data_IF_039124074716
#
_entry.id   IF_039124074716
#
_cell.length_a   1.000
_cell.length_b   1.000
_cell.length_c   1.000
_cell.angle_alpha   90.00
_cell.angle_beta   90.00
_cell.angle_gamma   90.00
#
_symmetry.space_group_name_H-M   'P 1'
#
loop_
_entity.id
_entity.type
_entity.pdbx_description
1 polymer ?
#
# COMPACT_ATOMS: atom_id res chain seq x y z
N UNK A 1 -47.75 -47.38 29.35
CA UNK A 1 -45.96 -47.86 29.54
C UNK A 1 -45.32 -46.54 29.36
N UNK A 2 -44.68 -45.69 30.06
CA UNK A 2 -43.57 -44.90 29.73
C UNK A 2 -42.66 -45.64 29.26
N UNK A 3 -41.71 -45.05 27.91
CA UNK A 3 -40.61 -44.78 27.61
C UNK A 3 -40.17 -43.48 27.53
N UNK A 4 -38.88 -42.72 27.58
CA UNK A 4 -38.44 -41.83 27.55
C UNK A 4 -36.64 -42.55 27.04
N UNK A 5 -36.53 -41.62 26.08
CA UNK A 5 -34.85 -41.77 25.58
C UNK A 5 -34.54 -40.75 24.58
N UNK A 6 -33.72 -39.49 25.90
CA UNK A 6 -32.47 -39.79 25.54
C UNK A 6 -32.33 -39.73 24.35
N UNK A 7 -31.41 -38.40 23.40
CA UNK A 7 -30.24 -37.34 24.14
C UNK A 7 -29.07 -37.72 23.25
N UNK A 8 -29.19 -37.14 22.32
CA UNK A 8 -27.36 -36.38 21.90
C UNK A 8 -27.84 -35.51 20.51
N UNK A 9 -27.60 -34.38 20.95
CA UNK A 9 -27.34 -33.25 19.50
C UNK A 9 -25.58 -33.48 19.50
N UNK A 10 -25.36 -34.03 18.24
CA UNK A 10 -23.76 -33.80 17.95
C UNK A 10 -23.51 -32.83 17.10
N UNK A 11 -23.22 -31.93 17.31
CA UNK A 11 -22.58 -30.51 16.75
C UNK A 11 -21.21 -30.91 16.21
N UNK A 12 -20.85 -31.24 15.23
CA UNK A 12 -19.28 -30.75 14.81
C UNK A 12 -19.27 -29.59 13.56
N UNK A 13 -19.08 -28.80 13.97
CA UNK A 13 -18.67 -27.44 13.47
C UNK A 13 -17.30 -27.11 14.05
N UNK A 14 -16.28 -27.36 13.33
CA UNK A 14 -14.68 -26.90 13.44
C UNK A 14 -14.05 -27.28 12.28
N UNK A 15 -13.71 -26.15 11.02
CA UNK A 15 -13.00 -26.58 10.20
C UNK A 15 -12.67 -25.33 9.19
N UNK A 16 -12.94 -24.13 9.93
CA UNK A 16 -12.06 -22.76 8.83
C UNK A 16 -11.86 -21.91 9.50
N UNK A 17 -11.07 -22.38 10.27
CA UNK A 17 -9.20 -21.42 10.44
C UNK A 17 -8.32 -21.23 9.90
N UNK A 18 -8.33 -20.97 8.46
CA UNK A 18 -6.80 -21.36 7.98
C UNK A 18 -7.18 -20.24 6.58
N UNK A 19 -7.66 -19.46 6.34
CA UNK A 19 -7.57 -18.24 5.36
C UNK A 19 -7.44 -17.00 6.43
N UNK A 20 -6.44 -16.23 7.00
CA UNK A 20 -6.04 -15.13 7.17
C UNK A 20 -6.24 -14.46 6.33
N UNK A 21 -7.68 -13.80 6.42
CA UNK A 21 -7.82 -13.05 5.03
C UNK A 21 -6.99 -11.47 5.27
N UNK A 22 -5.94 -11.94 4.78
CA UNK A 22 -4.67 -10.64 4.58
C UNK A 22 -5.20 -9.22 4.76
N UNK A 23 -5.56 -8.57 6.29
CA UNK A 23 -5.83 -7.37 6.64
C UNK A 23 -5.83 -6.31 5.40
N UNK A 24 -6.25 -6.23 4.74
CA UNK A 24 -6.34 -5.05 3.81
C UNK A 24 -7.03 -4.06 4.24
N UNK A 25 -5.99 -3.00 4.86
CA UNK A 25 -6.22 -1.95 5.68
C UNK A 25 -6.57 -1.01 4.22
N UNK A 26 -7.84 -0.89 4.37
CA UNK A 26 -8.96 -0.02 3.53
C UNK A 26 -7.66 1.30 3.49
N UNK A 27 -7.67 1.84 2.36
CA UNK A 27 -6.93 3.68 2.49
C UNK A 27 -7.99 4.74 3.34
N UNK A 28 -7.73 5.15 4.40
CA UNK A 28 -8.30 5.65 5.60
C UNK A 28 -8.53 7.16 5.03
N UNK A 29 -10.02 7.30 5.20
CA UNK A 29 -10.57 8.90 4.62
C UNK A 29 -9.61 9.88 4.71
N UNK A 30 -8.42 9.64 5.85
CA UNK A 30 -7.27 10.96 6.00
C UNK A 30 -6.66 10.82 4.92
N UNK A 31 -6.18 9.41 4.59
CA UNK A 31 -5.26 9.66 3.71
C UNK A 31 -5.77 9.29 1.96
N UNK A 32 -7.05 9.47 1.75
CA UNK A 32 -7.62 9.43 0.42
C UNK A 32 -7.52 11.01 -0.13
N UNK A 33 -7.87 11.50 1.05
CA UNK A 33 -8.24 13.50 1.09
C UNK A 33 -6.47 13.73 0.78
N UNK A 34 -5.72 12.90 1.13
CA UNK A 34 -4.05 13.55 1.05
C UNK A 34 -3.95 13.28 -0.27
N UNK A 35 -4.06 11.98 -0.31
CA UNK A 35 -3.71 11.91 -2.34
C UNK A 35 -3.86 12.59 -3.36
N UNK A 36 -5.41 13.01 -2.98
CA UNK A 36 -6.47 13.69 -3.59
C UNK A 36 -5.69 15.05 -4.08
N UNK A 37 -5.21 15.44 -2.55
CA UNK A 37 -4.22 16.91 -2.88
C UNK A 37 -3.39 16.91 -3.18
N UNK A 38 -1.86 15.69 -3.15
CA UNK A 38 -1.21 15.41 -3.55
C UNK A 38 -1.48 15.61 -5.19
N UNK A 39 -2.46 14.95 -5.62
CA UNK A 39 -2.44 14.87 -6.95
C UNK A 39 -2.89 16.58 -8.06
N UNK A 40 -3.44 17.01 -7.49
CA UNK A 40 -4.35 18.31 -7.72
C UNK A 40 -3.07 19.32 -7.74
N UNK A 41 -2.01 19.13 -6.66
CA UNK A 41 -0.96 19.94 -6.68
C UNK A 41 0.28 19.34 -7.58
N UNK A 42 0.57 18.26 -8.04
CA UNK A 42 1.02 17.51 -8.80
C UNK A 42 0.61 18.50 -10.66
N UNK A 43 -0.69 18.11 -10.44
CA UNK A 43 -1.23 19.09 -11.97
C UNK A 43 -0.92 20.39 -11.59
N UNK A 44 -1.17 21.23 -10.64
CA UNK A 44 -0.69 22.74 -11.32
C UNK A 44 0.45 23.11 -11.34
N UNK A 45 1.72 22.18 -10.29
CA UNK A 45 3.05 22.19 -10.86
C UNK A 45 3.44 21.68 -12.35
N UNK A 46 2.93 20.28 -13.10
CA UNK A 46 2.85 19.99 -14.11
C UNK A 46 2.84 21.64 -15.28
N UNK A 47 1.17 22.19 -14.87
CA UNK A 47 1.32 23.13 -15.73
C UNK A 47 1.86 24.44 -15.90
N UNK A 48 2.03 24.78 -14.66
CA UNK A 48 3.37 25.42 -14.29
C UNK A 48 4.76 25.37 -14.85
N UNK A 49 5.06 24.19 -15.00
CA UNK A 49 6.24 24.19 -15.33
C UNK A 49 7.00 24.10 -16.50
N UNK A 50 6.81 25.16 -17.59
CA UNK A 50 6.78 25.81 -18.69
C UNK A 50 7.87 27.11 -18.20
N UNK A 51 7.25 27.37 -17.30
CA UNK A 51 7.64 29.12 -16.34
C UNK A 51 8.58 28.86 -15.39
N UNK A 52 8.72 27.32 -14.99
CA UNK A 52 9.63 27.53 -13.99
C UNK A 52 11.09 27.48 -14.16
N UNK A 53 12.10 27.75 -13.00
CA UNK A 53 13.34 27.81 -13.42
C UNK A 53 14.08 26.24 -13.97
N UNK A 54 14.74 25.94 -14.59
CA UNK A 54 15.37 25.44 -15.20
C UNK A 54 15.88 23.98 -13.77
N UNK A 55 15.56 22.54 -14.26
CA UNK A 55 16.36 22.24 -12.88
C UNK A 55 14.81 22.03 -11.51
N UNK A 56 14.06 22.54 -11.40
CA UNK A 56 12.75 22.45 -10.90
C UNK A 56 11.99 21.60 -10.45
N UNK A 57 11.94 20.67 -9.29
CA UNK A 57 11.51 19.75 -9.11
C UNK A 57 9.87 19.26 -9.33
N UNK A 58 9.22 18.90 -9.75
CA UNK A 58 8.02 18.74 -10.67
C UNK A 58 7.32 17.69 -8.97
N UNK A 59 7.88 16.97 -8.36
CA UNK A 59 7.16 16.22 -7.25
C UNK A 59 8.45 15.61 -6.42
N UNK A 60 8.77 15.81 -5.01
CA UNK A 60 9.29 15.07 -4.58
C UNK A 60 8.71 14.16 -3.03
N UNK A 61 9.22 12.70 -3.40
CA UNK A 61 9.07 11.70 -2.58
C UNK A 61 10.24 12.32 -1.28
N UNK A 62 9.66 12.15 -0.37
CA UNK A 62 10.56 11.78 1.07
C UNK A 62 10.44 10.32 1.19
N UNK A 63 11.78 10.17 1.21
CA UNK A 63 11.55 8.32 1.68
C UNK A 63 12.08 8.06 3.13
N UNK A 64 11.92 6.77 3.42
CA UNK A 64 11.91 6.12 5.06
C UNK A 64 13.26 6.16 5.08
N UNK A 65 13.55 6.15 6.60
CA UNK A 65 15.18 6.27 6.73
C UNK A 65 15.70 4.46 6.20
N UNK A 66 15.15 3.73 6.26
CA UNK A 66 15.40 2.66 5.26
C UNK A 66 15.69 2.48 3.98
N UNK A 67 15.68 3.87 3.50
CA UNK A 67 16.02 4.01 1.82
C UNK A 67 16.43 5.07 1.63
N UNK A 68 17.55 5.42 2.85
CA UNK A 68 18.54 6.13 2.28
C UNK A 68 19.10 5.82 1.88
N UNK A 69 20.20 5.26 1.28
CA UNK A 69 20.94 4.84 0.24
C UNK A 69 20.25 3.78 -1.15
N UNK A 70 19.88 4.64 -1.73
CA UNK A 70 19.10 4.02 -2.75
C UNK A 70 20.08 4.36 -4.15
N UNK A 71 20.75 3.16 -4.47
CA UNK A 71 21.11 3.09 -6.05
C UNK A 71 20.83 2.44 -6.89
N UNK A 72 19.53 2.24 -7.38
CA UNK A 72 18.84 2.21 -8.57
C UNK A 72 17.42 2.54 -8.35
N UNK A 73 16.66 3.00 -9.39
CA UNK A 73 15.24 3.43 -9.48
C UNK A 73 14.64 2.83 -10.74
N UNK A 74 13.45 1.70 -10.74
CA UNK A 74 12.58 1.35 -11.62
C UNK A 74 11.57 2.14 -11.79
N UNK A 75 10.69 2.47 -12.86
CA UNK A 75 9.42 3.15 -13.04
C UNK A 75 8.95 1.46 -13.37
N UNK A 76 7.91 1.13 -12.99
CA UNK A 76 7.28 -0.08 -13.61
C UNK A 76 5.64 0.77 -14.84
N UNK A 77 5.35 -0.41 -15.57
CA UNK A 77 4.40 0.41 -16.72
C UNK A 77 2.96 0.51 -15.53
N UNK A 78 2.69 0.26 -14.79
CA UNK A 78 1.88 0.30 -13.98
C UNK A 78 1.81 1.83 -12.81
N UNK A 79 2.44 2.77 -13.23
CA UNK A 79 3.49 3.85 -12.22
C UNK A 79 3.69 3.11 -10.92
N UNK A 80 4.37 2.45 -10.65
CA UNK A 80 4.59 1.89 -9.18
C UNK A 80 6.02 2.05 -9.43
N UNK A 81 7.24 2.50 -8.31
CA UNK A 81 8.29 2.81 -7.95
C UNK A 81 8.93 1.96 -7.29
N UNK A 82 10.35 1.51 -8.39
CA UNK A 82 11.11 0.25 -7.62
C UNK A 82 12.50 0.92 -6.82
N UNK A 83 12.79 0.72 -6.01
CA UNK A 83 14.59 1.19 -5.28
C UNK A 83 14.79 -0.05 -4.52
N UNK A 84 15.79 0.03 -4.82
CA UNK A 84 16.64 -0.87 -4.31
C UNK A 84 17.61 -0.50 -3.43
N UNK A 85 17.63 -1.12 -2.32
CA UNK A 85 19.14 -0.77 -1.24
C UNK A 85 20.25 -1.61 -1.11
N UNK A 86 21.31 -1.56 -1.95
CA UNK A 86 21.70 -2.50 -2.04
C UNK A 86 23.27 -3.01 -1.07
N UNK A 87 23.13 -1.83 0.03
CA UNK A 87 23.81 -2.22 0.95
C UNK A 87 23.09 -3.61 1.80
N UNK A 88 21.87 -3.84 1.95
CA UNK A 88 21.12 -4.78 2.33
C UNK A 88 20.38 -5.91 1.41
N UNK A 89 20.84 -5.57 -0.14
CA UNK A 89 20.29 -6.28 -1.09
C UNK A 89 18.53 -6.24 -0.61
N UNK A 90 17.83 -5.56 -0.44
CA UNK A 90 16.59 -5.30 -0.60
C UNK A 90 15.52 -4.21 -1.49
N UNK A 91 14.77 -4.92 -2.43
CA UNK A 91 14.00 -4.20 -2.92
C UNK A 91 12.71 -3.69 -2.36
N UNK A 92 12.50 -2.26 -2.34
CA UNK A 92 11.01 -1.70 -2.13
C UNK A 92 10.33 -1.72 -3.35
N UNK A 93 8.88 -1.33 -3.05
CA UNK A 93 7.86 -0.96 -3.91
C UNK A 93 7.54 0.18 -3.11
N UNK A 94 7.36 1.09 -3.92
CA UNK A 94 7.13 2.56 -3.44
C UNK A 94 6.06 2.74 -4.38
N UNK A 95 4.65 2.66 -3.58
CA UNK A 95 3.34 2.68 -3.97
C UNK A 95 2.54 4.59 -3.93
N UNK A 96 2.37 5.51 -4.67
CA UNK A 96 1.92 6.54 -3.76
C UNK A 96 0.88 6.82 -2.80
#
# INVERSE_FOLDING_TARGET
>A
MRRARAGLMIAFAAGILGCNPGESRGVSTAQAAMLAAREEQLAQRMAASDTAPPGSPLAIWILPRELREVSGLALTADGRLLTHNDQRGRVYVLDP
#
